data_IF_939893751370
#
_entry.id   IF_939893751370
#
_cell.length_a   1.000
_cell.length_b   1.000
_cell.length_c   1.000
_cell.angle_alpha   90.00
_cell.angle_beta   90.00
_cell.angle_gamma   90.00
#
_symmetry.space_group_name_H-M   'P 1'
#
loop_
_entity.id
_entity.type
_entity.pdbx_description
1 polymer ?
#
# COMPACT_ATOMS: atom_id res chain seq x y z
N UNK A 1 6.47 10.54 -5.81
CA UNK A 1 5.74 11.84 -7.23
C UNK A 1 6.49 10.94 -8.20
N UNK A 2 8.06 10.83 -7.95
CA UNK A 2 8.34 10.45 -9.11
C UNK A 2 7.82 9.26 -9.89
N UNK A 3 7.15 8.21 -9.66
CA UNK A 3 6.35 6.93 -9.91
C UNK A 3 5.07 7.67 -11.52
N UNK A 4 4.66 8.79 -10.40
CA UNK A 4 3.72 9.81 -11.43
C UNK A 4 4.08 9.94 -12.43
N UNK A 5 5.39 11.08 -12.41
CA UNK A 5 5.75 11.33 -13.46
C UNK A 5 6.42 10.61 -14.81
N UNK A 6 6.94 9.14 -14.27
CA UNK A 6 7.66 7.88 -15.17
C UNK A 6 6.34 7.44 -16.25
N UNK A 7 5.44 6.96 -15.45
CA UNK A 7 3.96 6.63 -15.84
C UNK A 7 3.03 7.81 -16.91
N UNK A 8 3.02 8.94 -16.83
CA UNK A 8 2.70 10.57 -17.22
C UNK A 8 3.47 10.83 -18.60
N UNK A 9 4.74 10.62 -18.52
CA UNK A 9 5.88 10.74 -19.18
C UNK A 9 5.67 9.52 -20.28
N UNK A 10 5.64 8.49 -19.71
CA UNK A 10 5.08 6.80 -20.92
C UNK A 10 4.63 7.24 -22.22
N UNK A 11 4.89 6.61 -23.25
CA UNK A 11 4.18 6.13 -24.29
C UNK A 11 2.64 5.38 -24.27
N UNK A 12 2.67 4.81 -22.64
CA UNK A 12 1.46 3.40 -22.77
C UNK A 12 0.55 4.11 -22.32
N UNK A 13 -0.39 3.67 -23.33
CA UNK A 13 -1.93 3.88 -23.00
C UNK A 13 -2.09 2.95 -22.44
N UNK A 14 -2.68 3.34 -20.72
CA UNK A 14 -3.70 2.77 -19.80
C UNK A 14 -4.63 3.06 -19.64
N UNK A 15 -5.87 2.05 -18.74
CA UNK A 15 -6.90 1.50 -19.17
C UNK A 15 -7.52 2.55 -17.97
N UNK A 16 -6.84 2.66 -17.03
CA UNK A 16 -6.82 3.88 -15.68
C UNK A 16 -6.03 5.46 -15.40
N UNK A 17 -7.04 6.58 -15.12
CA UNK A 17 -6.09 7.52 -15.22
C UNK A 17 -5.08 7.34 -13.95
N UNK A 18 -3.40 8.14 -14.46
CA UNK A 18 -2.83 8.52 -14.45
C UNK A 18 -2.39 9.93 -13.62
N UNK A 19 -2.84 10.67 -12.10
CA UNK A 19 -2.55 11.81 -11.78
C UNK A 19 -1.77 11.82 -10.28
N UNK A 20 -1.60 12.63 -9.60
CA UNK A 20 -1.61 12.48 -8.26
C UNK A 20 -2.79 12.93 -7.65
N UNK A 21 -2.37 12.08 -6.18
CA UNK A 21 -3.43 11.90 -5.91
C UNK A 21 -4.59 10.67 -6.01
N UNK A 22 -4.39 10.14 -7.33
CA UNK A 22 -4.58 8.64 -7.52
C UNK A 22 -4.04 7.25 -7.18
N UNK A 23 -4.88 6.54 -7.11
CA UNK A 23 -4.13 5.14 -6.15
C UNK A 23 -3.55 4.33 -7.55
N UNK A 24 -2.40 3.42 -7.55
CA UNK A 24 -2.05 3.42 -8.55
C UNK A 24 -2.37 1.68 -8.67
N UNK A 25 -2.79 1.26 -10.32
CA UNK A 25 -3.58 0.05 -10.12
C UNK A 25 -2.65 -0.91 -10.97
N UNK A 26 -2.73 -2.19 -10.73
CA UNK A 26 -1.55 -3.33 -11.02
C UNK A 26 -1.38 -3.32 -12.62
N UNK A 27 -1.89 -2.02 -13.50
CA UNK A 27 -1.16 -2.23 -14.97
C UNK A 27 -0.37 -0.81 -14.35
N UNK A 28 -0.17 0.03 -14.10
CA UNK A 28 0.18 0.51 -13.38
C UNK A 28 1.99 0.71 -12.72
N UNK A 29 1.54 0.00 -11.74
CA UNK A 29 2.54 -0.85 -11.22
C UNK A 29 3.05 -2.09 -11.93
N UNK A 30 3.00 -2.63 -12.61
CA UNK A 30 4.05 -3.70 -13.54
C UNK A 30 4.14 -2.91 -14.74
N UNK A 31 4.14 -1.93 -15.15
CA UNK A 31 4.64 -0.91 -16.38
C UNK A 31 6.22 -0.11 -15.43
N UNK A 32 6.09 -0.21 -14.13
CA UNK A 32 7.24 0.57 -13.27
C UNK A 32 8.61 -0.69 -13.06
N UNK A 33 7.68 -1.88 -13.01
CA UNK A 33 8.95 -2.73 -12.86
C UNK A 33 9.15 -3.59 -13.56
N UNK A 34 8.50 -4.27 -15.18
CA UNK A 34 8.32 -4.52 -15.93
C UNK A 34 9.14 -4.09 -17.49
N UNK A 35 8.77 -2.74 -17.49
CA UNK A 35 9.53 -2.10 -18.76
C UNK A 35 10.11 -0.99 -18.41
N UNK A 36 10.22 -0.03 -17.45
CA UNK A 36 10.68 1.15 -16.69
C UNK A 36 12.08 0.62 -16.49
N UNK A 37 12.07 0.01 -15.00
CA UNK A 37 12.67 -0.66 -14.06
C UNK A 37 13.83 -1.62 -14.58
N UNK A 38 12.70 -2.95 -15.06
CA UNK A 38 12.86 -4.20 -15.13
C UNK A 38 13.66 -4.86 -14.14
N UNK A 39 13.18 -4.56 -12.79
CA UNK A 39 13.86 -5.36 -11.36
C UNK A 39 12.68 -4.65 -10.20
N UNK A 40 12.61 -5.82 -9.15
CA UNK A 40 11.71 -5.24 -8.33
C UNK A 40 11.90 -3.64 -7.40
N UNK A 41 10.78 -2.97 -7.60
CA UNK A 41 11.17 -1.23 -7.01
C UNK A 41 10.20 -1.12 -5.55
N UNK A 42 10.83 -0.29 -4.91
CA UNK A 42 10.48 -0.17 -3.95
C UNK A 42 9.31 1.29 -4.17
N UNK A 43 8.17 1.59 -3.94
CA UNK A 43 7.29 2.49 -4.29
C UNK A 43 6.91 3.28 -3.13
N UNK A 44 7.56 4.66 -2.86
CA UNK A 44 7.78 5.39 -1.45
C UNK A 44 7.00 6.56 -1.28
N UNK A 45 6.33 7.14 -0.65
CA UNK A 45 5.84 8.53 -0.37
C UNK A 45 4.70 8.97 -1.00
N UNK A 46 3.70 7.87 -0.57
CA UNK A 46 2.29 8.09 -1.39
C UNK A 46 1.64 9.59 -0.74
N UNK A 47 0.54 10.20 -1.53
CA UNK A 47 -0.54 10.51 -1.46
C UNK A 47 -0.79 10.95 0.14
N UNK A 48 -1.54 11.49 0.91
CA UNK A 48 -1.95 11.40 2.14
C UNK A 48 -3.51 10.92 2.46
N UNK A 49 -3.76 11.67 1.08
CA UNK A 49 -5.41 11.61 0.76
C UNK A 49 -5.39 10.04 0.32
N UNK A 50 -5.22 9.56 -0.06
CA UNK A 50 -6.02 8.01 -0.40
C UNK A 50 -5.39 6.86 0.61
N UNK A 51 -3.94 7.32 1.81
CA UNK A 51 -3.62 6.39 2.10
C UNK A 51 -4.89 6.46 3.67
N UNK A 52 -4.06 5.31 4.70
CA UNK A 52 -5.27 5.15 6.10
C UNK A 52 -4.41 6.28 6.24
N UNK A 53 -5.51 6.25 8.05
CA UNK A 53 -5.51 7.14 8.91
C UNK A 53 -4.32 7.29 9.87
N UNK A 54 -3.53 6.04 9.76
CA UNK A 54 -2.91 5.69 11.13
C UNK A 54 -1.25 5.63 10.26
N UNK A 55 -0.87 6.13 9.09
CA UNK A 55 0.05 6.19 8.65
C UNK A 55 0.39 7.98 8.56
N UNK A 56 2.03 7.60 9.38
CA UNK A 56 2.61 8.78 9.71
C UNK A 56 2.81 9.56 8.25
N UNK A 57 2.86 11.02 8.24
CA UNK A 57 3.12 12.07 7.41
C UNK A 57 4.31 12.45 7.21
N UNK A 58 4.82 12.93 6.47
CA UNK A 58 5.89 13.05 5.41
C UNK A 58 6.09 14.94 5.86
N UNK A 59 7.09 15.52 6.22
CA UNK A 59 7.26 16.76 6.71
C UNK A 59 6.93 17.52 5.58
N UNK A 60 6.77 17.20 3.91
CA UNK A 60 5.69 18.04 2.99
C UNK A 60 4.71 18.47 3.13
N UNK A 61 4.12 17.38 4.39
CA UNK A 61 2.64 17.93 4.22
C UNK A 61 1.63 17.41 3.25
N UNK A 62 2.43 16.01 2.26
CA UNK A 62 1.43 15.87 0.91
C UNK A 62 1.61 14.81 0.95
N UNK A 63 2.75 13.78 1.67
CA UNK A 63 2.81 12.39 1.54
C UNK A 63 3.32 11.75 3.13
N UNK A 64 2.99 10.11 2.88
CA UNK A 64 3.08 9.65 4.24
C UNK A 64 4.27 8.96 4.11
N UNK A 65 4.37 8.38 4.90
CA UNK A 65 6.01 7.38 5.04
C UNK A 65 5.70 6.10 4.49
N UNK A 66 5.48 5.89 3.93
CA UNK A 66 4.30 4.54 3.08
C UNK A 66 5.10 4.12 2.27
N UNK A 67 5.47 2.84 2.28
CA UNK A 67 6.17 1.55 1.15
C UNK A 67 5.36 0.80 0.35
N UNK A 68 5.22 0.31 -0.62
CA UNK A 68 5.53 -0.99 -1.11
C UNK A 68 6.24 -1.37 -2.43
N UNK A 69 6.28 -2.70 -1.62
CA UNK A 69 7.12 -3.84 -2.80
C UNK A 69 6.70 -4.33 -3.56
N UNK A 70 7.13 -3.39 -5.22
CA UNK A 70 7.08 -3.81 -6.00
C UNK A 70 7.33 -5.58 -7.05
N UNK A 71 7.31 -6.34 -7.25
CA UNK A 71 7.76 -7.37 -8.28
C UNK A 71 7.11 -7.69 -9.53
N UNK A 72 8.38 -7.85 -10.57
CA UNK A 72 8.11 -8.33 -11.90
C UNK A 72 6.67 -9.37 -12.13
N UNK A 73 5.93 -9.08 -12.28
CA UNK A 73 4.79 -10.50 -13.16
C UNK A 73 3.73 -10.57 -12.09
N UNK A 74 3.91 -9.62 -10.74
CA UNK A 74 2.55 -9.96 -9.72
C UNK A 74 2.36 -8.43 -9.53
N UNK A 75 3.15 -7.48 -9.71
CA UNK A 75 3.01 -6.21 -8.94
C UNK A 75 2.91 -6.27 -7.26
N UNK A 76 2.67 -5.42 -6.30
CA UNK A 76 2.74 -5.18 -4.84
C UNK A 76 3.03 -6.49 -4.74
N UNK A 77 3.54 -6.91 -3.36
CA UNK A 77 3.72 -8.49 -2.67
C UNK A 77 4.27 -7.72 -1.19
N UNK A 78 4.97 -6.42 -0.74
CA UNK A 78 4.21 -6.42 0.43
C UNK A 78 3.72 -4.42 0.50
N UNK A 79 3.10 -4.52 1.16
CA UNK A 79 3.02 -2.97 1.79
C UNK A 79 2.73 -2.56 3.27
N UNK A 80 3.46 -1.28 3.38
CA UNK A 80 3.81 -1.05 4.87
C UNK A 80 3.86 0.48 4.87
N UNK A 81 4.06 0.69 6.52
CA UNK A 81 3.99 2.41 6.73
C UNK A 81 4.74 2.32 8.25
N UNK A 82 5.28 3.41 7.99
CA UNK A 82 5.42 4.13 9.60
C UNK A 82 4.51 4.57 10.50
N UNK A 83 3.93 4.48 11.11
CA UNK A 83 2.84 4.46 12.04
C UNK A 83 2.63 5.82 12.97
N UNK A 84 1.73 6.55 12.32
CA UNK A 84 1.72 8.17 13.62
C UNK A 84 2.04 7.56 15.14
N UNK A 85 2.48 8.08 14.96
CA UNK A 85 3.45 8.24 16.86
C UNK A 85 2.21 9.70 17.51
N UNK A 86 2.11 10.61 16.86
CA UNK A 86 1.87 11.47 17.40
C UNK A 86 0.37 11.69 18.05
N UNK A 87 0.08 11.41 19.01
CA UNK A 87 -1.12 11.40 19.37
C UNK A 87 -2.56 12.65 18.89
N UNK A 88 -1.96 13.89 19.05
CA UNK A 88 -3.12 14.57 18.61
C UNK A 88 -3.19 14.66 16.95
N UNK A 89 -1.98 14.30 16.22
CA UNK A 89 -2.10 14.03 14.72
C UNK A 89 -2.72 13.12 14.58
N UNK A 90 -2.65 11.78 15.35
CA UNK A 90 -3.55 10.75 14.69
C UNK A 90 -5.06 11.14 15.20
N UNK A 91 -5.44 11.75 16.05
CA UNK A 91 -7.15 12.20 16.54
C UNK A 91 -7.25 13.44 15.38
N UNK A 92 -6.40 14.05 14.94
CA UNK A 92 -6.50 14.82 13.77
C UNK A 92 -7.41 14.22 12.83
N UNK A 93 -6.69 13.22 11.93
CA UNK A 93 -6.69 12.24 11.26
C UNK A 93 -8.22 11.55 11.20
N UNK A 94 -8.30 10.73 12.52
CA UNK A 94 -9.85 10.11 12.74
C UNK A 94 -11.04 11.05 12.37
N UNK A 95 -10.65 12.13 13.34
CA UNK A 95 -11.72 13.61 12.79
C UNK A 95 -11.97 13.87 11.25
N UNK A 96 -11.22 14.02 10.55
CA UNK A 96 -10.86 14.00 9.19
C UNK A 96 -12.04 13.15 8.55
N UNK A 97 -11.37 11.77 8.56
CA UNK A 97 -12.08 10.51 8.30
C UNK A 97 -13.51 10.07 8.99
N UNK A 98 -14.12 11.09 9.67
CA UNK A 98 -15.01 10.55 10.23
C UNK A 98 -15.17 9.19 11.08
N UNK A 99 -13.64 9.18 11.43
CA UNK A 99 -13.90 7.28 11.95
C UNK A 99 -14.28 7.58 13.67
N UNK A 100 -14.76 7.03 14.53
CA UNK A 100 -14.98 6.84 15.35
C UNK A 100 -13.86 6.68 16.90
N UNK A 101 -13.57 7.01 17.72
CA UNK A 101 -12.46 7.19 18.78
C UNK A 101 -12.79 5.88 20.00
N UNK A 102 -14.22 5.24 19.76
CA UNK A 102 -14.19 4.46 20.99
C UNK A 102 -13.75 3.38 21.05
N UNK A 103 -13.89 3.16 19.52
CA UNK A 103 -13.85 1.62 19.27
C UNK A 103 -12.08 1.01 19.03
N UNK A 104 -11.41 2.65 19.18
CA UNK A 104 -9.75 2.04 19.23
C UNK A 104 -9.33 2.68 20.09
N UNK A 105 -9.63 3.08 21.65
CA UNK A 105 -9.04 3.43 22.44
C UNK A 105 -8.06 2.94 23.04
N UNK A 106 -8.02 1.63 22.46
CA UNK A 106 -6.59 0.55 22.80
C UNK A 106 -5.74 1.24 22.00
N UNK A 107 -5.69 1.40 21.48
CA UNK A 107 -4.74 1.49 19.98
C UNK A 107 -4.27 2.92 19.61
N UNK A 108 -5.23 4.11 20.73
CA UNK A 108 -4.80 5.40 21.03
C UNK A 108 -4.18 5.16 22.45
N UNK A 109 -4.07 4.40 23.40
CA UNK A 109 -3.47 4.17 24.27
C UNK A 109 -1.89 3.68 24.16
N UNK A 110 -1.86 2.78 23.12
CA UNK A 110 -0.02 3.06 22.50
C UNK A 110 -0.05 4.11 22.42
N UNK A 111 0.17 5.11 22.34
CA UNK A 111 0.23 6.36 22.30
C UNK A 111 0.54 7.55 23.51
N UNK A 112 -0.57 7.40 24.43
CA UNK A 112 -0.83 8.12 25.38
C UNK A 112 0.37 7.12 26.31
N UNK A 113 0.74 5.73 26.23
CA UNK A 113 1.74 5.34 27.64
C UNK A 113 3.03 4.99 26.99
N UNK A 114 3.52 5.62 27.08
CA UNK A 114 4.93 5.41 25.95
C UNK A 114 5.50 4.87 25.03
N UNK A 115 5.00 5.57 24.32
CA UNK A 115 5.00 5.66 22.75
C UNK A 115 6.29 5.44 22.02
N UNK A 116 6.97 5.32 20.47
CA UNK A 116 8.19 4.81 19.80
C UNK A 116 7.61 4.86 18.42
N UNK A 117 8.53 5.44 17.84
CA UNK A 117 8.40 5.78 16.51
C UNK A 117 8.65 4.22 15.96
N UNK A 118 7.33 3.88 15.08
CA UNK A 118 7.42 1.91 15.01
C UNK A 118 7.04 2.33 13.73
N UNK A 119 7.06 1.06 13.14
CA UNK A 119 7.15 0.25 11.37
C UNK A 119 6.02 -0.92 11.00
N UNK A 120 5.41 -1.20 10.16
CA UNK A 120 5.26 -2.72 10.18
C UNK A 120 4.69 -2.44 8.57
N UNK A 121 4.97 -3.81 8.35
CA UNK A 121 4.63 -4.35 6.81
C UNK A 121 3.65 -5.33 6.40
N UNK A 122 2.70 -5.72 5.56
CA UNK A 122 2.36 -6.82 5.16
C UNK A 122 2.72 -7.09 4.01
N UNK A 123 2.71 -8.51 4.44
CA UNK A 123 3.12 -9.76 3.17
C UNK A 123 2.18 -10.76 2.60
N UNK A 124 1.71 -10.49 1.39
CA UNK A 124 0.83 -10.96 0.75
C UNK A 124 1.40 -12.65 0.51
N UNK A 125 1.03 -13.78 1.62
CA UNK A 125 2.29 -14.83 1.32
C UNK A 125 2.20 -15.91 -0.09
N UNK A 126 0.35 -15.60 -0.04
CA UNK A 126 0.00 -16.93 -1.41
C UNK A 126 0.91 -15.72 -2.83
N UNK A 127 1.12 -14.29 -2.74
CA UNK A 127 1.69 -13.82 -3.63
C UNK A 127 3.17 -13.87 -3.87
N UNK A 128 4.06 -14.00 -2.37
CA UNK A 128 5.23 -14.26 -2.84
C UNK A 128 5.68 -16.02 -3.11
N UNK A 129 4.20 -16.86 -2.69
CA UNK A 129 4.41 -18.14 -3.10
C UNK A 129 4.10 -18.43 -4.66
N UNK A 130 3.70 -17.49 -5.23
CA UNK A 130 3.49 -17.01 -6.80
C UNK A 130 4.77 -16.59 -7.63
N UNK A 131 5.47 -15.93 -6.30
CA UNK A 131 6.38 -15.67 -7.21
C UNK A 131 7.70 -16.55 -7.27
N UNK A 132 7.66 -17.26 -6.10
CA UNK A 132 9.15 -18.55 -5.96
C UNK A 132 8.58 -19.41 -6.70
N UNK A 133 7.38 -20.04 -7.30
CA UNK A 133 7.04 -20.97 -7.95
C UNK A 133 6.78 -21.22 -9.22
N UNK A 134 6.62 -19.83 -9.52
CA UNK A 134 6.65 -19.42 -11.23
C UNK A 134 5.01 -19.45 -11.84
N UNK A 135 4.41 -19.76 -10.47
CA UNK A 135 2.56 -20.07 -11.23
C UNK A 135 1.81 -18.65 -11.27
N UNK A 136 1.20 -18.68 -12.34
CA UNK A 136 0.78 -17.43 -13.16
C UNK A 136 -0.51 -17.30 -12.55
N UNK A 137 -1.33 -17.93 -11.60
CA UNK A 137 -2.80 -17.98 -11.37
C UNK A 137 -2.84 -18.35 -9.54
N UNK A 138 -3.32 -17.02 -9.00
CA UNK A 138 -3.42 -17.09 -6.94
C UNK A 138 -4.14 -18.62 -6.55
N UNK A 139 -5.11 -19.09 -7.67
CA UNK A 139 -5.24 -20.41 -7.11
C UNK A 139 -4.87 -21.83 -6.70
N UNK A 140 -4.00 -21.39 -8.05
CA UNK A 140 -3.13 -22.71 -7.82
C UNK A 140 -1.79 -22.84 -6.69
N UNK A 141 -1.50 -21.77 -5.82
CA UNK A 141 -1.42 -21.95 -4.61
C UNK A 141 -1.52 -22.03 -3.33
N UNK A 142 -3.02 -21.88 -3.63
CA UNK A 142 -4.30 -22.29 -2.33
C UNK A 142 -4.87 -23.59 -2.47
N UNK A 143 -4.82 -24.17 -2.06
CA UNK A 143 -5.48 -25.73 -1.94
C UNK A 143 -7.21 -25.32 -1.90
N UNK A 144 -7.33 -25.25 -0.97
CA UNK A 144 -9.08 -24.36 -1.48
C UNK A 144 -9.38 -23.16 -1.32
N UNK A 145 -9.33 -22.38 -2.82
CA UNK A 145 -9.33 -20.74 -2.56
C UNK A 145 -10.68 -20.74 -2.90
N UNK A 146 -10.83 -19.03 -1.71
CA UNK A 146 -12.15 -19.08 -1.59
C UNK A 146 -12.47 -17.43 -1.91
N UNK A 147 -13.36 -17.19 -3.29
CA UNK A 147 -13.43 -16.36 -3.80
C UNK A 147 -15.21 -15.44 -3.95
N UNK A 148 -15.47 -14.54 -4.42
CA UNK A 148 -16.87 -14.21 -4.44
C UNK A 148 -17.79 -15.51 -5.94
N UNK A 149 -18.65 -15.93 -4.20
CA UNK A 149 -19.32 -16.84 -5.20
C UNK A 149 -18.85 -17.95 -5.04
N UNK A 150 -17.51 -18.66 -4.60
CA UNK A 150 -17.04 -19.93 -4.46
C UNK A 150 -16.44 -19.83 -3.01
N UNK A 151 -17.36 -21.25 -2.33
CA UNK A 151 -17.07 -20.90 -0.95
C UNK A 151 -17.37 -22.41 -0.85
N UNK A 152 -17.06 -23.42 -1.66
CA UNK A 152 -17.69 -25.43 -1.58
C UNK A 152 -16.90 -25.85 -0.27
N UNK A 153 -16.56 -25.66 0.69
CA UNK A 153 -15.94 -26.52 1.61
C UNK A 153 -16.19 -25.36 2.71
#
# INVERSE_FOLDING_TARGET
>A
TEAIEILTGSKQEFDYPVYWGVDLQSEHERYLVEKHFRRPVILTDYPREIKAFYMKENEDGKTVRAMDILFPKIGEIIGGSQREEDLEKLLSKMQEMNMSQENLNWYLDTRRYGTAPHSGFGLGFERLLLFITGMTNIRDVIPFPRTPKSAEF
#
